data_IF_676753099043
#
_entry.id   IF_676753099043
#
_cell.length_a   1.000
_cell.length_b   1.000
_cell.length_c   1.000
_cell.angle_alpha   90.00
_cell.angle_beta   90.00
_cell.angle_gamma   90.00
#
_symmetry.space_group_name_H-M   'P 1'
#
loop_
_entity.id
_entity.type
_entity.pdbx_description
1 polymer ?
#
# COMPACT_ATOMS: atom_id res chain seq x y z
N UNK A 1 2.90 8.55 -1.82
CA UNK A 1 2.34 6.84 -2.47
C UNK A 1 1.77 7.30 -3.95
N UNK A 2 0.48 8.31 -3.77
CA UNK A 2 -0.60 8.67 -5.37
C UNK A 2 -0.25 9.56 -6.29
N UNK A 3 1.27 9.88 -6.03
CA UNK A 3 1.54 10.80 -6.98
C UNK A 3 1.94 9.84 -8.11
N UNK A 4 2.81 8.80 -7.50
CA UNK A 4 3.92 8.05 -8.10
C UNK A 4 2.63 6.56 -8.92
N UNK A 5 1.30 6.98 -8.44
CA UNK A 5 0.40 5.13 -9.20
C UNK A 5 0.05 6.34 -10.74
N UNK A 6 -0.07 7.84 -10.57
CA UNK A 6 -0.88 8.39 -11.51
C UNK A 6 -0.23 9.38 -12.51
N UNK A 7 1.43 9.49 -12.21
CA UNK A 7 2.15 9.74 -12.86
C UNK A 7 3.32 8.74 -13.17
N UNK A 8 3.09 8.33 -13.35
CA UNK A 8 4.53 7.06 -13.98
C UNK A 8 4.86 7.56 -15.49
N UNK A 9 6.26 7.34 -14.88
CA UNK A 9 6.92 8.47 -16.52
C UNK A 9 6.82 7.65 -17.61
N UNK A 10 6.54 8.51 -18.73
CA UNK A 10 6.93 7.70 -20.07
C UNK A 10 8.07 8.85 -20.85
N UNK A 11 9.12 8.04 -21.70
CA UNK A 11 10.26 8.40 -21.99
C UNK A 11 9.68 9.15 -23.50
N UNK A 12 10.35 9.99 -23.73
CA UNK A 12 10.12 10.67 -25.24
C UNK A 12 11.35 11.34 -26.20
N UNK A 13 10.66 11.61 -27.10
CA UNK A 13 12.15 11.90 -28.03
C UNK A 13 13.11 10.82 -28.29
N UNK A 14 14.49 10.89 -28.02
CA UNK A 14 15.61 10.40 -28.03
C UNK A 14 15.68 9.68 -27.05
N UNK A 15 15.29 9.79 -25.81
CA UNK A 15 14.61 8.55 -25.07
C UNK A 15 14.54 7.75 -24.98
N UNK A 16 13.30 7.11 -25.72
CA UNK A 16 12.51 6.23 -26.35
C UNK A 16 13.96 4.83 -27.38
N UNK A 17 13.92 3.86 -26.26
CA UNK A 17 15.02 2.53 -27.00
C UNK A 17 14.41 2.00 -27.85
N UNK A 18 15.40 1.38 -28.91
CA UNK A 18 14.76 0.23 -30.13
C UNK A 18 14.08 -0.83 -29.44
N UNK A 19 13.04 -1.20 -29.79
CA UNK A 19 12.04 -2.19 -29.48
C UNK A 19 10.81 -2.06 -28.29
N UNK A 20 11.16 -0.76 -27.55
CA UNK A 20 9.83 -0.46 -26.98
C UNK A 20 8.70 0.05 -27.58
N UNK A 21 7.72 0.25 -26.92
CA UNK A 21 6.14 0.70 -27.63
C UNK A 21 5.69 1.55 -26.47
N UNK A 22 5.73 2.90 -26.81
CA UNK A 22 4.93 3.34 -25.81
C UNK A 22 4.11 4.41 -25.98
N UNK A 23 3.05 4.44 -25.36
CA UNK A 23 1.90 5.53 -26.07
C UNK A 23 2.30 6.88 -26.75
N UNK A 24 3.46 7.50 -26.15
CA UNK A 24 3.82 8.58 -27.04
C UNK A 24 4.58 8.26 -28.04
N UNK A 25 5.32 7.00 -28.83
CA UNK A 25 5.53 6.38 -30.00
C UNK A 25 4.39 5.80 -31.00
N UNK A 26 3.62 6.95 -31.12
CA UNK A 26 1.82 6.39 -31.32
C UNK A 26 2.12 5.59 -32.75
N UNK A 27 3.14 5.65 -33.92
CA UNK A 27 2.78 4.90 -35.05
C UNK A 27 2.91 3.56 -34.54
N UNK A 28 4.61 3.47 -33.95
CA UNK A 28 4.76 2.12 -34.04
C UNK A 28 4.10 1.35 -32.47
N UNK A 29 3.51 2.00 -31.74
CA UNK A 29 2.17 1.41 -30.79
C UNK A 29 0.99 1.10 -31.30
N UNK A 30 0.92 2.02 -32.10
CA UNK A 30 -0.23 1.67 -32.98
C UNK A 30 -0.53 0.45 -33.94
N UNK A 31 0.22 0.44 -34.60
CA UNK A 31 1.25 -1.04 -35.49
C UNK A 31 1.30 -2.40 -34.08
N UNK A 32 1.50 -1.95 -33.38
CA UNK A 32 2.05 -3.06 -32.22
C UNK A 32 0.37 -3.62 -31.77
N UNK A 33 -0.18 -2.20 -31.78
CA UNK A 33 -2.20 -2.68 -31.12
C UNK A 33 -2.40 -3.16 -32.42
N UNK A 34 -2.85 -2.86 -33.05
CA UNK A 34 -3.42 -3.33 -34.42
C UNK A 34 -3.00 -4.67 -34.42
N UNK A 35 -1.56 -5.40 -34.57
CA UNK A 35 -1.25 -6.14 -34.65
C UNK A 35 -1.58 -7.67 -33.86
N UNK A 36 -1.26 -7.09 -32.76
CA UNK A 36 -1.55 -7.72 -31.52
C UNK A 36 -2.89 -8.25 -31.00
N UNK A 37 -3.69 -7.08 -31.12
CA UNK A 37 -4.75 -7.30 -30.57
C UNK A 37 -6.31 -6.81 -31.46
N UNK A 38 -5.81 -6.59 -32.31
CA UNK A 38 -6.88 -6.01 -33.68
C UNK A 38 -7.83 -5.33 -33.58
N UNK A 39 -7.10 -4.08 -33.18
CA UNK A 39 -8.27 -2.71 -32.99
C UNK A 39 -7.62 -1.85 -34.11
N UNK A 40 -8.35 -0.66 -34.29
CA UNK A 40 -8.54 0.57 -35.06
C UNK A 40 -8.07 1.76 -34.66
N UNK A 41 -7.16 2.26 -35.55
CA UNK A 41 -6.96 3.46 -34.68
C UNK A 41 -7.37 4.41 -33.80
N UNK A 42 -8.74 4.68 -34.44
CA UNK A 42 -9.55 5.66 -33.19
C UNK A 42 -10.09 4.73 -31.43
N UNK A 43 -10.31 3.49 -31.56
CA UNK A 43 -10.20 2.73 -30.65
C UNK A 43 -8.68 2.86 -29.61
N UNK A 44 -7.30 2.71 -30.19
CA UNK A 44 -6.06 2.80 -30.02
C UNK A 44 -5.90 4.25 -29.12
N UNK A 45 -6.15 5.40 -30.02
CA UNK A 45 -6.20 6.80 -29.36
C UNK A 45 -7.30 7.38 -28.56
N UNK A 46 -8.40 7.13 -28.56
CA UNK A 46 -9.28 6.95 -27.25
C UNK A 46 -9.00 6.50 -26.14
N UNK A 47 -8.43 5.35 -26.22
CA UNK A 47 -7.94 4.25 -24.76
C UNK A 47 -6.77 4.86 -24.56
N UNK A 48 -5.80 5.50 -25.45
CA UNK A 48 -4.65 5.99 -25.04
C UNK A 48 -4.89 7.43 -24.02
N UNK A 49 -5.74 8.25 -24.74
CA UNK A 49 -5.46 9.68 -24.17
C UNK A 49 -6.50 9.88 -23.10
N UNK A 50 -7.10 8.77 -22.62
CA UNK A 50 -7.45 8.96 -21.32
C UNK A 50 -6.32 8.75 -20.04
N UNK A 51 -5.47 8.05 -20.38
CA UNK A 51 -4.68 7.52 -19.86
C UNK A 51 -3.01 8.34 -19.63
N UNK A 52 -3.06 9.05 -20.49
CA UNK A 52 -2.07 10.06 -20.41
C UNK A 52 -2.36 11.16 -19.97
N UNK A 53 -1.36 11.90 -18.63
CA UNK A 53 -1.74 12.92 -18.14
C UNK A 53 -0.65 14.00 -18.78
N UNK A 54 -0.66 15.28 -18.55
CA UNK A 54 0.31 16.09 -19.40
C UNK A 54 0.72 17.19 -18.62
N UNK A 55 1.94 17.25 -17.62
CA UNK A 55 2.13 17.87 -16.42
C UNK A 55 3.46 18.69 -17.08
N UNK A 56 3.65 20.02 -16.91
CA UNK A 56 5.34 20.65 -16.93
C UNK A 56 5.43 20.36 -18.25
N UNK A 57 4.98 20.29 -19.31
CA UNK A 57 5.29 19.93 -20.87
C UNK A 57 5.91 18.04 -20.60
N UNK A 58 5.93 17.55 -19.63
CA UNK A 58 5.67 15.72 -19.23
C UNK A 58 4.68 15.18 -19.45
N UNK A 59 4.90 14.17 -20.21
CA UNK A 59 3.80 13.10 -19.89
C UNK A 59 4.01 11.84 -19.60
N UNK A 60 2.93 11.69 -18.81
CA UNK A 60 3.05 10.56 -17.69
C UNK A 60 1.72 9.32 -17.66
N UNK A 61 1.68 8.47 -17.37
CA UNK A 61 0.82 7.31 -17.35
C UNK A 61 0.24 7.28 -16.41
N UNK A 62 -0.81 7.27 -15.95
CA UNK A 62 -2.13 7.52 -15.21
C UNK A 62 -2.62 5.88 -14.70
N UNK A 63 -2.17 4.97 -13.95
CA UNK A 63 -2.14 3.55 -13.84
C UNK A 63 -3.81 3.42 -13.07
N UNK A 64 -3.98 4.40 -12.05
CA UNK A 64 -5.25 4.42 -11.69
C UNK A 64 -6.35 4.25 -12.75
N UNK A 65 -6.11 5.77 -13.95
CA UNK A 65 -7.74 5.23 -14.52
C UNK A 65 -7.52 4.31 -15.34
N UNK A 66 -6.46 3.66 -16.10
CA UNK A 66 -6.02 2.26 -16.37
C UNK A 66 -6.54 1.31 -15.89
N UNK A 67 -6.36 1.37 -14.49
CA UNK A 67 -7.40 0.32 -13.94
C UNK A 67 -8.53 0.33 -13.63
N UNK A 68 -9.34 1.81 -13.53
CA UNK A 68 -10.77 2.23 -13.04
C UNK A 68 -11.06 1.40 -14.76
N UNK A 69 -10.81 2.39 -16.58
CA UNK A 69 -11.19 1.64 -17.27
C UNK A 69 -11.50 -0.12 -17.64
N UNK A 70 -10.08 -0.49 -17.63
CA UNK A 70 -9.91 -1.78 -17.32
C UNK A 70 -11.49 -2.61 -16.53
N UNK A 71 -11.59 -2.06 -15.41
CA UNK A 71 -12.61 -2.73 -14.28
C UNK A 71 -13.58 -2.26 -15.23
N UNK A 72 -14.44 -1.34 -15.88
CA UNK A 72 -15.38 -0.81 -16.12
C UNK A 72 -16.13 -1.86 -17.57
N UNK A 73 -14.22 -1.87 -18.15
CA UNK A 73 -14.84 -2.95 -19.64
C UNK A 73 -14.67 -1.33 -20.40
N UNK A 74 -14.20 -0.42 -20.49
CA UNK A 74 -13.95 1.18 -21.35
C UNK A 74 -12.52 0.70 -22.01
N UNK A 75 -11.78 -0.10 -21.15
CA UNK A 75 -10.25 -0.74 -22.00
C UNK A 75 -10.53 -1.13 -23.33
N UNK A 76 -9.87 -0.43 -24.48
CA UNK A 76 -10.34 -1.50 -25.88
C UNK A 76 -10.52 -2.90 -26.09
N UNK A 77 -9.57 -3.08 -25.58
CA UNK A 77 -8.81 -5.00 -25.39
C UNK A 77 -8.90 -5.99 -24.25
N UNK A 78 -9.29 -5.28 -22.95
CA UNK A 78 -8.94 -6.05 -21.80
C UNK A 78 -10.66 -5.39 -21.22
N UNK A 79 -11.20 -6.86 -20.26
CA UNK A 79 -12.38 -6.70 -19.54
C UNK A 79 -12.03 -6.88 -17.87
N UNK A 80 -12.87 -6.40 -17.12
CA UNK A 80 -12.52 -6.90 -15.51
C UNK A 80 -12.02 -8.08 -15.24
N UNK A 81 -11.78 -9.07 -15.67
CA UNK A 81 -11.12 -10.09 -15.60
C UNK A 81 -9.67 -10.29 -15.86
N UNK A 82 -9.34 -9.33 -16.45
CA UNK A 82 -7.65 -9.58 -16.67
C UNK A 82 -6.53 -9.03 -15.54
N UNK A 83 -5.66 -10.07 -15.89
CA UNK A 83 -4.79 -10.69 -14.85
C UNK A 83 -3.39 -9.64 -14.50
N UNK A 84 -3.79 -8.19 -15.47
CA UNK A 84 -2.38 -7.20 -15.94
C UNK A 84 -2.90 -6.00 -15.10
N UNK A 85 -3.64 -5.81 -13.64
CA UNK A 85 -4.15 -5.32 -13.09
C UNK A 85 -3.09 -4.34 -12.41
N UNK A 86 -2.16 -3.98 -12.29
CA UNK A 86 -0.63 -3.76 -11.61
C UNK A 86 -0.47 -2.64 -11.78
N UNK A 87 -0.50 -1.85 -10.41
CA UNK A 87 -0.16 -0.65 -9.96
C UNK A 87 1.15 -0.17 -9.11
N UNK A 88 2.45 0.20 -9.84
CA UNK A 88 3.57 0.52 -9.57
C UNK A 88 4.08 1.57 -9.27
N UNK A 89 4.79 1.99 -8.03
CA UNK A 89 5.26 3.13 -7.50
C UNK A 89 6.74 2.98 -7.16
N UNK A 90 7.67 1.60 -7.87
CA UNK A 90 8.75 1.60 -7.77
C UNK A 90 9.48 1.98 -9.09
N UNK A 91 10.40 2.78 -9.06
CA UNK A 91 11.25 3.72 -10.22
C UNK A 91 12.48 3.25 -10.20
N UNK A 92 13.46 2.41 -10.02
CA UNK A 92 15.09 1.99 -10.19
C UNK A 92 15.82 2.74 -10.11
N UNK A 93 15.58 3.89 -10.76
CA UNK A 93 16.37 5.37 -10.84
C UNK A 93 16.52 6.47 -9.62
N UNK A 94 14.75 6.27 -9.43
CA UNK A 94 14.59 7.19 -8.48
C UNK A 94 14.78 6.81 -6.97
N UNK A 95 14.47 5.38 -6.97
CA UNK A 95 14.85 4.62 -5.43
C UNK A 95 16.18 4.56 -5.15
N UNK A 96 16.97 4.40 -6.20
CA UNK A 96 18.71 4.40 -6.16
C UNK A 96 19.17 5.66 -4.96
N UNK A 97 18.71 6.97 -5.13
CA UNK A 97 19.19 7.83 -4.36
C UNK A 97 18.24 8.60 -3.30
N UNK A 98 16.86 8.10 -3.22
CA UNK A 98 15.49 8.44 -2.50
C UNK A 98 16.25 7.89 -0.99
N UNK A 99 16.05 8.76 -0.41
CA UNK A 99 16.02 8.66 1.01
C UNK A 99 15.18 7.53 1.58
N UNK A 100 13.54 7.62 1.15
CA UNK A 100 13.07 6.68 1.35
C UNK A 100 12.15 6.50 0.05
N UNK A 101 12.41 5.14 -0.41
CA UNK A 101 12.16 4.82 -1.52
C UNK A 101 10.45 4.10 -1.61
N UNK A 102 9.49 4.00 -2.09
CA UNK A 102 8.41 3.25 -1.85
C UNK A 102 8.20 2.41 -1.09
N UNK A 103 7.90 2.08 0.46
CA UNK A 103 7.35 0.95 1.06
C UNK A 103 6.50 0.12 0.43
N UNK A 104 5.31 0.59 -0.11
CA UNK A 104 4.51 -0.29 -0.88
C UNK A 104 4.49 0.50 -2.57
N UNK A 105 5.48 -0.84 -3.17
CA UNK A 105 6.24 -0.56 -3.95
C UNK A 105 4.97 -1.28 -5.42
N UNK A 106 4.68 -2.34 -5.31
CA UNK A 106 3.53 -2.88 -6.05
C UNK A 106 1.94 -3.07 -5.50
N UNK A 107 1.00 -3.23 -6.53
CA UNK A 107 -0.59 -3.93 -6.14
C UNK A 107 -1.43 -4.28 -6.76
N UNK A 108 -1.81 -5.22 -6.84
CA UNK A 108 -2.77 -6.04 -7.92
C UNK A 108 -3.93 -6.40 -7.46
N UNK A 109 -4.52 -5.63 -8.85
CA UNK A 109 -6.36 -5.82 -8.16
C UNK A 109 -6.59 -6.90 -9.36
N UNK A 110 -7.72 -7.65 -9.15
CA UNK A 110 -8.61 -8.50 -10.18
C UNK A 110 -9.98 -9.07 -9.40
N UNK A 111 -10.97 -9.29 -10.34
CA UNK A 111 -12.16 -9.69 -10.03
C UNK A 111 -12.40 -11.20 -10.22
N UNK A 112 -13.29 -11.63 -8.81
CA UNK A 112 -13.27 -12.87 -8.72
C UNK A 112 -14.85 -12.80 -8.07
N UNK A 113 -15.80 -14.01 -8.51
CA UNK A 113 -16.60 -14.13 -8.22
C UNK A 113 -17.51 -12.52 -8.35
N UNK A 114 -17.40 -12.07 -9.46
CA UNK A 114 -18.39 -9.88 -8.66
C UNK A 114 -17.89 -9.30 -7.87
N UNK A 115 -16.56 -9.95 -7.04
CA UNK A 115 -15.79 -8.74 -6.04
C UNK A 115 -14.55 -8.71 -6.54
N UNK A 116 -13.76 -7.51 -5.91
CA UNK A 116 -13.12 -6.92 -6.70
C UNK A 116 -11.80 -7.04 -5.09
N UNK A 117 -10.74 -7.34 -5.41
CA UNK A 117 -9.92 -7.74 -4.36
C UNK A 117 -8.62 -7.22 -5.29
N UNK A 118 -7.89 -6.29 -3.55
CA UNK A 118 -6.52 -6.07 -3.78
C UNK A 118 -5.54 -7.14 -3.05
N UNK A 119 -4.43 -6.98 -3.58
CA UNK A 119 -3.51 -7.58 -3.22
C UNK A 119 -1.78 -6.61 -3.14
N UNK A 120 -1.86 -5.78 -1.85
CA UNK A 120 -0.61 -5.16 -1.58
C UNK A 120 0.87 -6.02 -1.53
N UNK A 121 1.88 -5.80 -2.14
CA UNK A 121 3.40 -6.25 -2.04
C UNK A 121 3.92 -5.03 -1.15
N UNK A 122 4.17 -5.35 0.10
CA UNK A 122 4.99 -4.03 0.79
C UNK A 122 6.80 -4.80 0.90
N UNK A 123 7.38 -4.03 0.85
CA UNK A 123 9.30 -4.46 0.75
C UNK A 123 9.52 -4.16 2.20
N UNK A 124 8.70 -3.41 2.95
CA UNK A 124 9.25 -3.37 4.76
C UNK A 124 8.10 -2.53 5.13
N UNK A 125 8.17 -3.50 6.20
CA UNK A 125 6.69 -2.33 6.89
C UNK A 125 6.99 -2.81 8.93
N UNK A 126 7.11 -1.45 9.43
CA UNK A 126 7.00 -1.14 10.18
C UNK A 126 5.47 -1.82 11.36
N UNK A 127 5.46 -2.80 11.93
CA UNK A 127 4.48 -3.78 12.76
C UNK A 127 3.63 -2.94 13.60
N UNK A 128 4.09 -1.78 14.06
CA UNK A 128 3.62 -0.74 15.18
C UNK A 128 2.78 0.56 14.80
N UNK A 129 3.82 1.38 13.84
CA UNK A 129 2.98 2.47 13.21
C UNK A 129 2.52 2.10 12.03
N UNK A 130 2.94 1.49 11.09
CA UNK A 130 3.25 2.01 9.38
C UNK A 130 1.95 0.70 8.96
N UNK A 131 1.92 -0.53 9.45
CA UNK A 131 1.14 -1.65 9.02
C UNK A 131 -0.18 -1.41 9.17
N UNK A 132 -0.76 -0.82 10.55
CA UNK A 132 -2.15 -1.16 10.62
C UNK A 132 -2.47 0.46 9.71
N UNK A 133 -1.77 1.67 8.89
CA UNK A 133 -2.26 3.03 8.66
C UNK A 133 -2.33 1.96 6.86
N UNK A 134 -1.25 1.48 6.63
CA UNK A 134 -1.34 0.51 5.32
C UNK A 134 -2.62 -0.76 4.89
N UNK A 135 -2.92 -1.09 5.96
CA UNK A 135 -4.10 -1.42 5.87
C UNK A 135 -5.67 -1.11 5.59
N UNK A 136 -5.68 0.10 6.54
CA UNK A 136 -6.78 1.02 6.18
C UNK A 136 -6.70 1.78 4.77
N UNK A 137 -5.38 2.00 4.56
CA UNK A 137 -5.41 3.25 3.80
C UNK A 137 -5.66 2.09 2.39
N UNK A 138 -5.44 1.13 2.25
CA UNK A 138 -5.26 0.00 0.85
C UNK A 138 -6.89 -1.09 1.40
N UNK A 139 -7.36 -0.87 1.76
CA UNK A 139 -9.09 -1.28 1.89
C UNK A 139 -9.94 -0.02 1.65
N UNK A 140 -9.55 1.37 1.75
CA UNK A 140 -9.85 2.31 1.70
C UNK A 140 -10.05 2.54 -0.07
N UNK A 141 -9.12 2.49 -0.29
CA UNK A 141 -8.49 2.53 -1.74
C UNK A 141 -9.38 1.47 -2.66
N UNK A 142 -9.32 0.28 -2.76
CA UNK A 142 -10.22 -0.56 -2.86
C UNK A 142 -11.56 -0.39 -2.69
N UNK A 143 -12.10 -0.25 -1.69
CA UNK A 143 -13.71 0.53 -1.66
C UNK A 143 -13.83 1.30 -2.32
N UNK A 144 -12.66 2.35 -2.78
CA UNK A 144 -13.56 3.61 -3.40
C UNK A 144 -13.08 3.03 -4.96
N UNK A 145 -12.19 2.13 -5.78
CA UNK A 145 -12.53 2.03 -7.35
C UNK A 145 -13.24 1.01 -6.74
N UNK A 146 -13.67 -0.15 -6.16
CA UNK A 146 -14.81 -0.93 -6.27
C UNK A 146 -16.39 -0.31 -6.66
N UNK A 147 -16.28 1.11 -5.85
CA UNK A 147 -17.35 2.11 -6.00
C UNK A 147 -17.57 2.49 -7.49
N UNK A 148 -16.17 3.43 -7.96
CA UNK A 148 -16.17 3.73 -9.61
C UNK A 148 -16.48 2.69 -10.32
N UNK A 149 -16.40 1.25 -10.20
CA UNK A 149 -16.34 0.13 -11.00
C UNK A 149 -17.85 -1.22 -10.45
N UNK A 150 -18.54 -0.46 -10.29
CA UNK A 150 -20.24 -1.74 -9.43
C UNK A 150 -19.62 -2.84 -9.55
N UNK A 151 -18.42 -2.68 -8.55
CA UNK A 151 -17.73 -3.93 -7.79
C UNK A 151 -18.27 -4.20 -6.48
N UNK A 152 -17.88 -5.41 -5.79
CA UNK A 152 -18.34 -5.11 -4.52
C UNK A 152 -16.83 -5.17 -3.85
N UNK A 153 -17.06 -4.81 -2.54
CA UNK A 153 -14.98 -4.78 -2.58
C UNK A 153 -15.18 -6.45 -1.95
N UNK A 154 -13.74 -6.90 -2.74
CA UNK A 154 -13.66 -8.51 -2.15
C UNK A 154 -12.47 -8.58 -0.95
N UNK A 155 -11.37 -9.38 -1.13
CA UNK A 155 -10.15 -9.40 -0.43
C UNK A 155 -9.39 -8.22 -0.59
N UNK A 156 -8.81 -7.78 0.83
CA UNK A 156 -7.65 -7.30 0.63
C UNK A 156 -6.61 -8.39 1.31
N UNK A 157 -5.60 -8.92 0.53
CA UNK A 157 -4.05 -9.81 0.82
C UNK A 157 -2.98 -8.63 0.53
N UNK A 158 -2.10 -8.73 2.38
CA UNK A 158 -1.07 -7.61 2.38
C UNK A 158 -0.08 -8.83 2.45
N UNK A 159 1.19 -8.72 1.29
CA UNK A 159 2.14 -9.38 1.68
C UNK A 159 3.60 -8.26 2.17
N UNK A 160 4.13 -8.66 3.07
CA UNK A 160 5.31 -8.06 3.56
C UNK A 160 6.67 -8.41 3.53
N UNK A 161 7.35 -8.15 3.22
CA UNK A 161 8.72 -8.87 2.54
C UNK A 161 10.10 -8.89 3.76
N UNK A 162 10.07 -7.72 4.64
CA UNK A 162 10.33 -7.36 5.87
C UNK A 162 9.60 -6.80 6.69
N UNK A 163 8.95 -8.04 7.83
CA UNK A 163 8.39 -7.47 9.07
C UNK A 163 8.83 -7.29 9.90
N UNK A 164 9.10 -5.89 10.63
CA UNK A 164 9.80 -5.31 11.70
C UNK A 164 9.12 -5.33 12.60
N UNK A 165 9.89 -4.74 13.85
CA UNK A 165 9.61 -4.27 15.41
C UNK A 165 11.08 -3.10 15.79
N UNK A 166 10.66 -2.30 16.35
CA UNK A 166 11.89 -1.41 16.47
C UNK A 166 12.21 -1.78 18.20
N UNK A 167 12.96 -1.86 18.87
CA UNK A 167 13.49 -2.82 19.72
C UNK A 167 14.62 -1.29 20.43
N UNK A 168 14.15 -0.04 20.33
CA UNK A 168 15.31 0.92 21.21
C UNK A 168 16.57 1.40 20.20
N UNK A 169 17.07 2.01 21.00
CA UNK A 169 18.59 2.11 20.49
C UNK A 169 19.89 2.07 21.77
N UNK A 170 20.86 2.14 21.68
CA UNK A 170 22.07 1.64 22.39
C UNK A 170 21.48 0.75 23.15
N UNK A 171 22.51 1.12 24.77
CA UNK A 171 22.08 -0.35 25.75
C UNK A 171 20.56 -0.90 25.52
N UNK A 172 19.56 -0.16 25.27
CA UNK A 172 18.61 -0.94 25.23
C UNK A 172 18.16 -1.71 23.97
N UNK A 173 18.68 -1.53 22.90
CA UNK A 173 18.66 -2.02 21.80
C UNK A 173 19.75 -3.81 21.88
N UNK A 174 21.05 -3.13 22.91
CA UNK A 174 21.89 -4.46 23.05
C UNK A 174 21.20 -5.42 24.03
N UNK A 175 20.66 -4.92 25.23
CA UNK A 175 20.00 -5.92 26.01
C UNK A 175 19.40 -6.57 25.03
N UNK A 176 18.51 -6.24 24.02
CA UNK A 176 17.35 -7.09 23.13
C UNK A 176 18.31 -8.17 22.20
N UNK A 177 19.64 -7.73 21.94
CA UNK A 177 20.27 -8.71 21.37
C UNK A 177 20.85 -9.97 22.41
N UNK A 178 21.30 -9.81 23.22
CA UNK A 178 21.95 -10.31 24.66
C UNK A 178 20.59 -11.21 25.26
N UNK A 179 19.45 -10.61 24.95
CA UNK A 179 18.32 -10.91 25.86
C UNK A 179 16.92 -11.62 24.60
N UNK A 180 17.40 -11.70 23.66
CA UNK A 180 16.40 -12.47 22.34
C UNK A 180 15.57 -13.54 22.44
N UNK A 181 16.74 -14.51 22.60
CA UNK A 181 16.19 -16.20 22.99
C UNK A 181 15.43 -16.39 24.21
N UNK A 182 15.79 -15.28 25.09
CA UNK A 182 14.62 -15.14 26.80
C UNK A 182 13.38 -14.62 26.04
N UNK A 183 12.87 -13.68 25.31
CA UNK A 183 12.11 -12.88 24.56
C UNK A 183 11.06 -13.77 24.02
N UNK A 184 12.10 -14.38 22.94
CA UNK A 184 11.03 -15.82 22.10
C UNK A 184 10.72 -16.94 23.38
N UNK A 185 11.62 -17.27 24.25
CA UNK A 185 11.15 -18.43 24.43
C UNK A 185 9.49 -17.86 25.51
N UNK A 186 9.41 -16.47 26.44
CA UNK A 186 8.58 -16.42 26.95
C UNK A 186 7.39 -15.89 26.33
N UNK A 187 7.68 -15.45 24.64
CA UNK A 187 6.47 -14.82 23.87
C UNK A 187 5.79 -16.25 23.14
N UNK A 188 6.79 -17.34 23.29
CA UNK A 188 6.03 -18.67 22.95
C UNK A 188 5.24 -19.61 23.93
N UNK A 189 5.50 -19.54 25.42
CA UNK A 189 4.67 -19.82 26.74
C UNK A 189 4.00 -19.04 27.21
N UNK A 190 2.91 -18.03 26.44
CA UNK A 190 2.58 -17.00 26.71
C UNK A 190 1.04 -17.49 25.92
N UNK A 191 0.00 -18.12 26.62
CA UNK A 191 -1.18 -18.70 26.25
C UNK A 191 -2.26 -17.94 26.52
N UNK A 192 -2.28 -16.70 27.77
CA UNK A 192 -3.10 -15.97 27.75
C UNK A 192 -2.94 -14.72 27.36
N UNK A 193 -3.85 -13.81 26.80
CA UNK A 193 -4.01 -12.49 26.87
C UNK A 193 -3.01 -11.45 27.47
N UNK A 194 -3.01 -11.57 29.43
CA UNK A 194 -2.73 -10.90 30.62
C UNK A 194 -1.40 -11.53 30.78
N UNK A 195 -0.91 -12.13 30.17
CA UNK A 195 0.29 -12.74 30.21
C UNK A 195 1.40 -12.09 29.91
N UNK A 196 0.82 -11.34 28.36
CA UNK A 196 1.89 -10.29 27.45
C UNK A 196 1.96 -8.72 28.25
N UNK A 197 1.16 -8.20 29.74
CA UNK A 197 1.78 -7.33 30.43
C UNK A 197 2.64 -7.65 31.10
N UNK A 198 2.42 -9.08 31.77
CA UNK A 198 3.92 -9.79 32.52
C UNK A 198 5.23 -9.41 31.58
N UNK A 199 5.42 -10.13 30.31
CA UNK A 199 6.43 -10.00 29.73
C UNK A 199 6.89 -8.42 29.52
N UNK A 200 5.41 -7.56 28.97
CA UNK A 200 5.84 -6.54 29.32
C UNK A 200 6.30 -5.83 30.33
N UNK A 201 6.16 -5.92 31.76
CA UNK A 201 6.59 -5.56 33.02
C UNK A 201 8.42 -6.17 33.27
N UNK A 202 7.79 -7.20 32.77
CA UNK A 202 9.66 -7.86 32.94
C UNK A 202 10.84 -7.38 31.98
N UNK A 203 10.08 -6.77 30.95
CA UNK A 203 10.67 -5.93 29.56
C UNK A 203 11.49 -4.23 31.00
N UNK A 204 10.13 -3.46 31.03
CA UNK A 204 10.34 -2.56 31.79
C UNK A 204 11.17 -2.48 32.91
N UNK A 205 11.31 -3.91 33.63
CA UNK A 205 12.41 -3.92 34.88
C UNK A 205 13.41 -3.96 34.36
N UNK A 206 13.90 -4.72 33.71
CA UNK A 206 14.92 -5.49 33.59
C UNK A 206 16.13 -4.95 32.12
N UNK A 207 15.36 -4.38 31.32
CA UNK A 207 16.18 -3.82 30.47
C UNK A 207 16.72 -1.94 30.72
N UNK A 208 17.55 -1.89 30.41
CA UNK A 208 17.56 -0.11 30.21
C UNK A 208 16.96 0.60 29.71
N UNK A 209 16.78 1.88 30.52
CA UNK A 209 15.64 2.92 30.30
C UNK A 209 16.26 3.66 28.82
N UNK A 210 15.02 3.86 28.11
CA UNK A 210 15.22 5.03 27.05
C UNK A 210 15.95 6.09 27.56
N UNK A 211 16.58 6.77 26.44
CA UNK A 211 17.45 7.63 26.59
C UNK A 211 16.47 9.59 26.84
N UNK A 212 16.76 10.57 27.52
CA UNK A 212 16.14 11.19 26.89
C UNK A 212 15.56 11.48 25.56
N UNK A 213 14.57 12.13 25.31
CA UNK A 213 14.90 12.55 23.80
C UNK A 213 14.68 11.25 22.51
N UNK A 214 14.78 9.65 23.28
CA UNK A 214 14.40 8.05 22.65
C UNK A 214 12.79 7.90 23.06
N UNK A 215 12.13 8.12 23.98
CA UNK A 215 11.03 8.30 24.28
C UNK A 215 10.37 6.87 23.33
N UNK A 216 9.95 6.01 23.66
CA UNK A 216 8.82 4.98 22.36
C UNK A 216 9.56 5.26 21.63
N UNK A 217 10.89 4.45 21.38
CA UNK A 217 11.67 4.15 20.26
C UNK A 217 11.97 2.15 19.95
N UNK A 218 11.70 2.44 21.49
CA UNK A 218 10.95 0.64 21.16
C UNK A 218 9.30 0.50 21.45
N UNK A 219 8.93 -0.21 20.96
CA UNK A 219 7.91 -0.71 20.03
C UNK A 219 7.04 -1.71 20.85
N UNK A 220 7.94 -2.67 21.37
CA UNK A 220 7.51 -3.90 22.19
C UNK A 220 7.04 -3.81 23.49
N UNK A 221 6.98 -2.84 24.29
CA UNK A 221 6.10 -2.68 25.32
C UNK A 221 4.91 -2.63 25.26
N UNK A 222 5.01 -1.68 23.64
CA UNK A 222 3.15 -0.85 23.79
C UNK A 222 2.89 -1.99 22.81
N UNK A 223 3.29 -2.91 21.93
CA UNK A 223 2.89 -3.90 21.11
C UNK A 223 2.17 -5.03 22.05
N UNK A 224 3.15 -5.25 23.27
CA UNK A 224 2.65 -6.60 24.36
C UNK A 224 1.37 -6.10 24.84
N UNK A 225 1.38 -4.50 25.39
CA UNK A 225 -0.24 -4.09 25.84
C UNK A 225 -1.00 -3.95 25.10
N UNK A 226 -1.20 -3.83 23.54
CA UNK A 226 -2.03 -4.08 22.22
C UNK A 226 -2.06 -5.50 22.55
N UNK A 227 -1.30 -6.67 22.57
CA UNK A 227 -1.78 -7.54 22.29
C UNK A 227 -2.54 -8.19 23.65
N UNK A 228 -2.40 -7.98 24.55
CA UNK A 228 -3.42 -8.22 25.73
C UNK A 228 -4.59 -7.55 25.72
N UNK A 229 -5.12 -6.82 24.94
CA UNK A 229 -6.49 -6.30 24.37
C UNK A 229 -7.61 -7.54 23.55
N UNK A 230 -8.51 -7.67 23.72
CA UNK A 230 -9.66 -8.08 23.43
C UNK A 230 -10.19 -7.31 21.94
N UNK A 231 -9.78 -7.90 20.81
CA UNK A 231 -10.41 -6.93 19.44
C UNK A 231 -11.86 -6.37 19.82
N UNK A 232 -12.23 -5.65 18.95
CA UNK A 232 -13.70 -5.09 18.49
C UNK A 232 -14.23 -5.57 17.31
N UNK A 233 -15.26 -5.21 17.31
CA UNK A 233 -16.31 -5.19 16.28
C UNK A 233 -15.42 -3.80 15.43
N UNK A 234 -15.63 -4.95 13.50
CA UNK A 234 -15.13 -3.42 12.58
C UNK A 234 -15.62 -2.33 12.59
N UNK A 235 -15.03 -1.30 12.41
CA UNK A 235 -16.04 -0.08 11.82
C UNK A 235 -17.15 -0.27 10.46
N UNK A 236 -17.76 0.40 10.13
CA UNK A 236 -18.20 0.46 8.68
C UNK A 236 -17.44 2.03 7.98
N UNK A 237 -17.54 1.87 6.84
CA UNK A 237 -16.93 2.75 5.84
C UNK A 237 -17.91 3.14 4.97
N UNK A 238 -18.18 4.11 4.78
CA UNK A 238 -19.24 4.98 3.87
C UNK A 238 -18.92 6.21 2.90
N UNK A 239 -18.63 5.65 1.90
CA UNK A 239 -18.73 6.79 0.93
C UNK A 239 -19.69 7.28 0.01
N UNK A 240 -19.69 8.34 -0.57
CA UNK A 240 -20.22 9.01 -1.47
C UNK A 240 -20.35 8.59 -2.84
N UNK A 241 -21.67 8.77 -3.43
CA UNK A 241 -21.62 8.88 -5.19
C UNK A 241 -20.88 9.92 -5.52
N UNK A 242 -19.41 9.68 -5.93
CA UNK A 242 -18.24 10.90 -6.54
C UNK A 242 -17.43 9.96 -7.34
N UNK A 243 -17.40 10.87 -8.27
CA UNK A 243 -15.60 10.60 -8.86
C UNK A 243 -14.47 10.45 -7.98
N UNK A 244 -13.24 9.45 -8.47
CA UNK A 244 -12.51 9.09 -7.72
C UNK A 244 -11.61 10.79 -7.22
N UNK A 245 -11.71 11.62 -8.31
CA UNK A 245 -11.32 13.04 -8.51
C UNK A 245 -12.27 13.98 -8.06
N UNK A 246 -12.73 13.75 -7.46
CA UNK A 246 -14.27 14.89 -6.91
C UNK A 246 -13.96 14.43 -5.15
N UNK A 247 -13.44 12.96 -4.67
CA UNK A 247 -13.22 13.12 -3.19
C UNK A 247 -12.35 13.95 -2.33
N UNK A 248 -12.73 14.37 -1.51
CA UNK A 248 -12.35 15.34 -0.31
C UNK A 248 -12.44 14.79 0.95
N UNK A 249 -11.33 15.01 1.72
CA UNK A 249 -11.24 14.18 3.29
C UNK A 249 -12.65 14.44 3.88
N UNK A 250 -13.78 15.32 3.63
CA UNK A 250 -15.10 15.33 4.05
C UNK A 250 -15.75 14.56 4.00
N UNK A 251 -15.66 13.76 2.70
CA UNK A 251 -16.40 12.91 2.29
C UNK A 251 -17.04 11.77 2.77
N UNK A 252 -15.54 10.98 3.51
CA UNK A 252 -15.14 9.85 3.96
C UNK A 252 -16.07 10.08 5.74
N UNK A 253 -16.80 8.79 5.97
CA UNK A 253 -17.89 8.67 6.74
C UNK A 253 -17.33 7.14 7.56
N UNK A 254 -16.88 7.32 8.88
CA UNK A 254 -15.93 6.31 9.69
C UNK A 254 -17.74 6.47 10.61
N UNK A 255 -18.50 4.79 10.70
CA UNK A 255 -19.22 4.78 12.01
C UNK A 255 -18.99 3.23 12.86
N UNK A 256 -19.32 3.63 14.08
CA UNK A 256 -19.26 2.55 14.81
C UNK A 256 -17.71 1.95 15.29
N UNK A 257 -16.51 2.96 15.11
CA UNK A 257 -15.37 3.14 15.32
C UNK A 257 -14.77 3.32 16.80
N UNK A 258 -15.02 2.11 17.56
CA UNK A 258 -15.01 2.33 19.30
C UNK A 258 -13.56 1.06 19.31
N UNK A 259 -12.20 2.20 19.23
CA UNK A 259 -10.76 1.41 19.95
C UNK A 259 -10.53 1.78 20.88
N UNK A 260 -9.94 0.74 21.38
CA UNK A 260 -9.12 1.37 22.51
C UNK A 260 -8.40 2.57 22.83
N UNK A 261 -7.66 3.24 23.84
CA UNK A 261 -6.98 4.32 24.30
C UNK A 261 -5.62 4.09 23.03
N UNK A 262 -5.31 5.19 22.42
CA UNK A 262 -4.07 5.15 21.89
C UNK A 262 -3.05 5.07 22.31
N UNK A 263 -1.68 4.04 21.50
CA UNK A 263 -0.62 3.63 21.95
C UNK A 263 0.52 4.90 21.03
N UNK A 264 1.37 4.88 21.95
CA UNK A 264 2.52 5.93 21.16
C UNK A 264 3.64 5.66 20.91
N UNK A 265 4.15 5.46 19.81
CA UNK A 265 5.48 4.48 19.08
C UNK A 265 5.99 5.84 18.53
N UNK A 266 7.09 6.38 19.09
CA UNK A 266 8.50 7.07 18.12
C UNK A 266 8.82 6.71 16.61
N UNK A 267 9.12 7.57 15.66
CA UNK A 267 9.49 7.22 14.26
C UNK A 267 10.97 6.86 14.55
N UNK A 268 11.34 5.42 14.26
CA UNK A 268 12.46 4.68 14.03
C UNK A 268 12.91 4.73 12.55
N UNK A 269 14.05 5.59 12.18
CA UNK A 269 14.63 5.26 11.12
C UNK A 269 15.74 4.42 11.12
#
# INVERSE_FOLDING_TARGET
>A
YGRFWRRYPIPEGEDVLEGEWWPTNQEKWMDKAERQYNLQDEEIREGISRWINEEDGRKTFDQIQYAIDTLNGDHPYRGPESRRIIINAWHPANAAVSKLPPCHFTWVMNVQNGKLNTHLTQRSGDTALGIPFNIAAYALITKIIAKQTDFEPGTFSHTIVDSHIYCGKGERGEWYQENIEKFREKMREASDREEYLDIKEWIEKEAPDEKEGEENFDHIPNLLKQLSREPRERPEMHLPEKSIDELEYKDFQLEAYDPYGGLEFSVAE
#
